data_IF_289814145815
#
_entry.id   IF_289814145815
#
_cell.length_a   1.000
_cell.length_b   1.000
_cell.length_c   1.000
_cell.angle_alpha   90.00
_cell.angle_beta   90.00
_cell.angle_gamma   90.00
#
_symmetry.space_group_name_H-M   'P 1'
#
loop_
_entity.id
_entity.type
_entity.pdbx_description
1 polymer ?
#
# COMPACT_ATOMS: atom_id res chain seq x y z
N UNK A 1 5.42 40.05 -48.62
CA UNK A 1 5.85 41.00 -47.48
C UNK A 1 7.08 40.06 -47.00
N UNK A 2 8.52 40.43 -47.87
CA UNK A 2 9.43 40.35 -47.05
C UNK A 2 10.17 39.57 -45.74
N UNK A 3 11.17 38.92 -46.05
CA UNK A 3 12.29 38.48 -45.19
C UNK A 3 12.83 39.50 -44.28
N UNK A 4 13.45 38.77 -43.10
CA UNK A 4 14.58 39.13 -42.66
C UNK A 4 15.37 38.25 -41.52
N UNK A 5 16.32 37.77 -42.03
CA UNK A 5 17.22 36.59 -41.25
C UNK A 5 18.06 37.38 -40.56
N UNK A 6 18.63 36.72 -39.07
CA UNK A 6 19.95 36.77 -38.31
C UNK A 6 19.90 37.04 -37.10
N UNK A 7 20.76 36.74 -36.16
CA UNK A 7 21.84 35.86 -36.42
C UNK A 7 22.37 34.97 -35.09
N UNK A 8 23.42 34.57 -35.51
CA UNK A 8 24.11 33.70 -34.45
C UNK A 8 24.93 34.48 -33.67
N UNK A 9 25.30 34.29 -32.41
CA UNK A 9 26.32 33.93 -31.68
C UNK A 9 27.03 33.25 -30.68
N UNK A 10 28.56 32.58 -31.19
CA UNK A 10 28.70 31.15 -30.47
C UNK A 10 29.95 32.04 -29.32
N UNK A 11 30.13 31.92 -28.41
CA UNK A 11 31.81 31.64 -27.88
C UNK A 11 31.38 31.39 -26.10
N UNK A 12 32.12 30.81 -25.54
CA UNK A 12 33.44 29.51 -25.52
C UNK A 12 33.68 30.00 -24.09
N UNK A 13 34.09 28.33 -23.56
CA UNK A 13 35.20 27.81 -22.43
C UNK A 13 34.83 28.52 -21.07
N UNK A 14 34.79 27.74 -20.31
CA UNK A 14 36.02 27.56 -19.46
C UNK A 14 35.92 26.09 -18.75
N UNK A 15 37.01 24.76 -19.16
CA UNK A 15 37.36 24.11 -18.65
C UNK A 15 37.88 24.21 -17.47
N UNK A 16 38.61 23.58 -16.03
CA UNK A 16 39.69 23.78 -15.11
C UNK A 16 39.46 22.22 -14.48
N UNK A 17 40.78 21.60 -15.11
CA UNK A 17 41.24 20.23 -14.79
C UNK A 17 42.45 20.43 -14.08
N UNK A 18 42.22 19.99 -12.89
CA UNK A 18 43.35 19.49 -12.26
C UNK A 18 42.84 19.13 -10.89
N UNK A 19 43.58 17.71 -9.99
CA UNK A 19 44.42 17.59 -9.90
C UNK A 19 44.36 15.99 -9.61
N UNK A 20 45.33 14.79 -10.03
CA UNK A 20 45.62 13.84 -9.46
C UNK A 20 46.21 13.41 -7.97
N UNK A 21 45.74 12.88 -7.05
CA UNK A 21 46.78 12.02 -5.84
C UNK A 21 45.95 10.77 -5.39
N UNK A 22 47.25 9.60 -5.85
CA UNK A 22 46.89 8.18 -5.31
C UNK A 22 47.48 8.16 -4.30
N UNK A 23 47.42 6.79 -4.14
CA UNK A 23 48.07 5.90 -2.63
C UNK A 23 48.40 6.37 -1.23
N UNK A 24 47.55 4.99 -1.05
CA UNK A 24 48.60 4.29 0.51
C UNK A 24 48.39 4.89 2.01
N UNK A 25 47.56 3.80 2.62
CA UNK A 25 48.15 2.67 3.85
C UNK A 25 47.99 2.99 4.96
N UNK A 26 47.95 1.55 5.66
CA UNK A 26 48.63 1.68 6.90
C UNK A 26 47.67 2.29 8.06
N UNK A 27 46.94 1.63 9.04
CA UNK A 27 47.01 0.66 9.68
C UNK A 27 47.67 1.63 11.16
N UNK A 28 47.10 2.44 12.52
CA UNK A 28 47.05 1.73 13.48
C UNK A 28 45.91 2.27 14.75
N UNK A 29 45.20 1.03 15.67
CA UNK A 29 44.69 1.34 16.83
C UNK A 29 46.19 1.61 17.36
N UNK A 30 45.97 2.61 19.11
CA UNK A 30 45.39 1.65 20.45
C UNK A 30 44.42 2.43 20.96
N UNK A 31 43.48 1.38 21.42
CA UNK A 31 43.39 0.90 23.09
C UNK A 31 42.76 2.52 23.90
N UNK A 32 41.44 2.03 24.18
CA UNK A 32 40.59 1.98 25.67
C UNK A 32 41.03 2.48 26.87
N UNK A 33 40.57 2.47 27.94
CA UNK A 33 39.17 3.54 28.47
C UNK A 33 39.50 3.93 29.20
N UNK A 34 38.12 4.89 30.05
CA UNK A 34 37.73 4.72 31.57
C UNK A 34 36.56 5.06 31.52
N UNK A 35 35.67 4.47 32.06
CA UNK A 35 34.58 4.50 32.96
C UNK A 35 33.69 6.07 33.83
N UNK A 36 32.32 6.03 33.81
CA UNK A 36 31.96 6.32 35.26
C UNK A 36 32.20 7.75 35.53
N UNK A 37 31.03 8.59 35.69
CA UNK A 37 30.52 8.58 37.18
C UNK A 37 28.98 9.46 37.02
N UNK A 38 27.74 8.92 37.78
CA UNK A 38 26.69 9.24 38.57
C UNK A 38 26.65 10.62 39.16
N UNK A 39 25.51 11.65 39.21
CA UNK A 39 24.60 11.66 39.95
C UNK A 39 23.56 12.57 39.54
N UNK A 40 22.31 12.50 39.84
CA UNK A 40 21.31 12.63 40.77
C UNK A 40 20.87 14.07 41.60
N UNK A 41 20.14 14.43 41.45
CA UNK A 41 19.44 15.09 42.32
C UNK A 41 17.58 15.48 41.66
N UNK A 42 16.40 14.62 41.94
CA UNK A 42 15.54 14.43 43.46
C UNK A 42 14.73 15.78 43.38
N UNK A 43 13.20 15.35 43.49
CA UNK A 43 12.39 16.17 43.57
C UNK A 43 10.73 15.33 43.30
N UNK A 44 10.84 14.82 44.37
CA UNK A 44 9.66 13.80 45.13
C UNK A 44 8.33 14.29 44.89
N UNK A 45 7.46 13.55 44.92
CA UNK A 45 6.02 13.22 45.26
C UNK A 45 4.74 14.26 45.21
N UNK A 46 3.36 13.89 44.61
CA UNK A 46 2.21 13.77 45.84
C UNK A 46 1.31 12.81 44.86
N UNK A 47 0.60 12.44 46.38
CA UNK A 47 -0.38 10.77 45.44
C UNK A 47 -1.67 11.45 46.08
N UNK A 48 -2.66 11.17 44.73
CA UNK A 48 -3.69 11.24 44.68
C UNK A 48 -4.98 10.13 44.11
N UNK A 49 -5.15 9.56 45.42
CA UNK A 49 -6.71 8.72 44.91
C UNK A 49 -7.94 8.88 44.37
N UNK A 50 -8.66 9.15 43.65
CA UNK A 50 -10.47 9.57 43.84
C UNK A 50 -10.66 8.42 42.63
N UNK A 51 -11.08 7.24 43.23
CA UNK A 51 -12.96 6.77 43.35
C UNK A 51 -14.00 6.76 42.05
N UNK A 52 -14.10 5.25 41.64
CA UNK A 52 -15.09 4.90 41.38
C UNK A 52 -16.57 5.58 41.33
N UNK A 53 -16.86 6.10 39.89
CA UNK A 53 -18.57 6.28 39.78
C UNK A 53 -18.40 6.01 38.67
N UNK A 54 -19.82 4.96 39.31
CA UNK A 54 -20.94 4.53 38.42
C UNK A 54 -21.74 4.88 37.64
N UNK A 55 -22.52 5.53 36.94
CA UNK A 55 -23.73 6.37 36.92
C UNK A 55 -24.67 5.39 35.59
N UNK A 56 -25.89 4.14 36.29
CA UNK A 56 -26.39 4.07 35.52
C UNK A 56 -27.45 5.07 35.75
N UNK A 57 -27.94 5.95 34.04
CA UNK A 57 -29.29 6.17 33.66
C UNK A 57 -29.92 6.00 32.55
N UNK A 58 -31.14 5.53 32.63
CA UNK A 58 -32.15 5.51 31.84
C UNK A 58 -32.76 6.72 32.05
N UNK A 59 -33.09 7.36 31.12
CA UNK A 59 -34.95 7.96 30.56
C UNK A 59 -34.73 9.53 29.96
N UNK A 60 -35.43 9.24 29.19
CA UNK A 60 -36.52 10.23 28.72
C UNK A 60 -36.33 11.52 27.77
N UNK A 61 -37.15 11.12 27.07
CA UNK A 61 -36.94 12.10 25.56
C UNK A 61 -37.47 13.74 26.37
N UNK A 62 -37.41 14.37 25.45
CA UNK A 62 -38.39 15.62 25.40
C UNK A 62 -38.26 16.27 23.83
N UNK A 63 -39.65 16.41 23.35
CA UNK A 63 -40.26 16.47 22.31
C UNK A 63 -40.45 17.98 22.36
N UNK A 64 -39.92 18.87 21.89
CA UNK A 64 -40.41 20.35 21.04
C UNK A 64 -41.00 19.78 19.76
N UNK A 65 -42.08 20.13 19.16
CA UNK A 65 -42.51 20.16 17.87
C UNK A 65 -42.25 21.31 16.95
N UNK A 66 -41.73 21.74 15.83
CA UNK A 66 -41.99 22.46 15.03
C UNK A 66 -42.30 21.61 13.16
N UNK A 67 -43.23 22.21 13.37
CA UNK A 67 -44.47 22.18 11.70
C UNK A 67 -43.10 22.10 10.77
N UNK A 68 -42.72 21.49 10.23
CA UNK A 68 -42.25 21.28 8.80
C UNK A 68 -42.51 19.83 8.06
N UNK A 69 -42.55 19.65 6.97
CA UNK A 69 -42.91 18.73 6.57
C UNK A 69 -42.01 17.22 6.17
N UNK A 70 -40.91 17.16 7.12
CA UNK A 70 -40.26 16.37 7.77
C UNK A 70 -40.53 15.04 8.83
N UNK A 71 -39.89 14.04 8.11
CA UNK A 71 -40.48 12.69 8.57
C UNK A 71 -39.93 12.61 10.41
N UNK A 72 -41.21 12.21 11.23
CA UNK A 72 -40.21 12.03 12.87
C UNK A 72 -39.27 11.16 12.58
N UNK A 73 -38.12 11.82 13.09
CA UNK A 73 -36.96 11.25 13.25
C UNK A 73 -36.80 10.54 14.66
N UNK A 74 -36.49 9.13 14.50
CA UNK A 74 -36.08 8.22 15.72
C UNK A 74 -34.93 7.82 15.64
N UNK A 75 -33.87 8.26 16.81
CA UNK A 75 -32.77 7.89 16.86
C UNK A 75 -32.69 6.37 17.52
N UNK A 76 -31.87 5.73 17.66
CA UNK A 76 -31.81 4.51 18.02
C UNK A 76 -30.37 4.03 18.37
N UNK A 77 -29.47 3.67 19.09
CA UNK A 77 -28.25 3.02 19.33
C UNK A 77 -28.70 1.38 18.68
N UNK A 78 -29.83 1.15 18.18
CA UNK A 78 -29.58 -0.29 18.00
C UNK A 78 -28.57 -0.35 16.38
N UNK A 79 -27.74 -0.35 16.13
CA UNK A 79 -26.99 -1.02 14.73
C UNK A 79 -26.32 -2.15 14.84
N UNK A 80 -27.30 -3.33 15.23
CA UNK A 80 -26.45 -4.87 14.86
C UNK A 80 -26.52 -4.90 13.80
N UNK A 81 -27.14 -4.76 12.34
CA UNK A 81 -27.61 -4.74 11.42
C UNK A 81 -26.42 -4.53 10.63
N UNK A 82 -25.38 -3.39 11.45
CA UNK A 82 -24.19 -3.19 10.55
C UNK A 82 -22.50 -3.35 11.37
N UNK A 83 -23.26 -3.85 12.74
CA UNK A 83 -21.71 -4.11 13.63
C UNK A 83 -21.28 -5.33 12.65
N UNK A 84 -19.84 -4.91 12.80
CA UNK A 84 -18.80 -6.09 11.77
C UNK A 84 -17.65 -5.24 11.41
N UNK A 85 -16.70 -6.04 10.46
CA UNK A 85 -15.78 -5.59 9.83
C UNK A 85 -16.27 -5.37 7.79
N UNK A 86 -15.42 -3.89 7.37
CA UNK A 86 -15.84 -3.29 6.45
C UNK A 86 -14.89 -3.11 5.68
N UNK A 87 -14.82 -3.45 3.99
CA UNK A 87 -14.02 -3.26 3.12
C UNK A 87 -14.30 -2.34 2.29
N UNK A 88 -14.00 -1.28 1.76
CA UNK A 88 -14.00 -0.40 0.98
C UNK A 88 -14.29 -1.41 -0.99
N UNK A 89 -15.14 -1.29 -1.55
CA UNK A 89 -14.95 -1.46 -2.75
C UNK A 89 -14.96 -0.58 -3.67
N UNK A 90 -14.54 -1.39 -4.91
CA UNK A 90 -13.99 -0.76 -6.41
C UNK A 90 -12.76 0.29 -6.35
N UNK A 91 -11.85 0.50 -5.50
CA UNK A 91 -11.15 1.57 -4.84
C UNK A 91 -9.67 0.70 -5.53
N UNK A 92 -8.79 1.66 -5.48
CA UNK A 92 -7.47 0.90 -5.44
C UNK A 92 -6.62 0.33 -4.12
N UNK A 93 -7.24 1.54 -3.39
CA UNK A 93 -6.89 2.00 -1.71
C UNK A 93 -7.74 1.71 -1.21
N UNK A 94 -8.56 0.76 -0.78
CA UNK A 94 -9.71 0.49 0.25
C UNK A 94 -9.77 0.90 1.54
N UNK A 95 -10.47 1.93 2.18
CA UNK A 95 -10.69 1.91 3.47
C UNK A 95 -10.62 0.75 3.96
N UNK A 96 -11.01 0.61 5.29
CA UNK A 96 -11.38 -0.55 6.12
C UNK A 96 -12.22 0.11 7.47
N UNK A 97 -13.88 0.19 7.66
CA UNK A 97 -13.83 0.35 8.90
C UNK A 97 -14.69 -1.00 9.93
N UNK A 98 -14.40 -1.11 11.41
CA UNK A 98 -14.44 -2.09 11.93
C UNK A 98 -15.68 -1.60 13.01
N UNK A 99 -16.41 -1.68 12.65
CA UNK A 99 -18.06 -1.26 13.45
C UNK A 99 -18.58 -2.06 14.97
N UNK A 100 -17.95 -1.61 15.89
CA UNK A 100 -18.56 -2.62 17.22
C UNK A 100 -19.60 -2.37 17.69
N UNK A 101 -19.72 -3.12 18.77
CA UNK A 101 -21.01 -3.63 19.52
C UNK A 101 -22.21 -2.19 20.25
N UNK A 102 -21.25 -1.45 20.90
CA UNK A 102 -21.44 -0.20 21.26
C UNK A 102 -21.30 0.92 20.66
N UNK A 103 -21.75 0.79 19.67
CA UNK A 103 -21.66 2.04 18.61
C UNK A 103 -20.63 2.74 17.79
N UNK A 104 -19.50 2.05 18.27
CA UNK A 104 -18.21 3.30 17.97
C UNK A 104 -17.98 2.63 16.80
N UNK A 105 -16.78 3.05 16.10
CA UNK A 105 -16.11 2.77 15.06
C UNK A 105 -14.56 3.10 15.13
N UNK A 106 -14.05 2.53 14.22
CA UNK A 106 -12.60 2.21 13.80
C UNK A 106 -12.44 2.58 12.29
N UNK A 107 -12.40 3.77 11.36
CA UNK A 107 -11.87 3.80 10.16
C UNK A 107 -10.45 3.75 10.18
N UNK A 108 -9.86 2.78 9.20
CA UNK A 108 -8.18 2.89 8.45
C UNK A 108 -7.73 3.64 7.33
N UNK A 109 -7.32 4.53 6.80
CA UNK A 109 -6.61 5.10 5.81
C UNK A 109 -5.47 4.10 5.43
N UNK A 110 -5.34 3.69 4.15
CA UNK A 110 -3.91 3.13 3.69
C UNK A 110 -2.65 3.49 3.67
N UNK A 111 -2.77 5.25 3.51
CA UNK A 111 -1.78 6.05 3.47
C UNK A 111 -1.34 6.70 4.97
N UNK A 112 -1.68 5.50 6.20
CA UNK A 112 -1.74 5.99 7.69
C UNK A 112 -2.54 6.81 7.92
N UNK A 113 -2.79 6.90 9.41
CA UNK A 113 -3.77 7.49 10.12
C UNK A 113 -5.15 6.61 9.97
N UNK A 114 -5.91 6.82 11.45
CA UNK A 114 -7.38 6.43 11.86
C UNK A 114 -7.86 7.39 11.97
N UNK A 115 -9.00 7.26 11.90
CA UNK A 115 -10.34 7.85 12.18
C UNK A 115 -11.51 6.96 13.08
N UNK A 116 -11.81 6.90 14.81
CA UNK A 116 -12.61 6.89 15.14
C UNK A 116 -13.77 7.70 15.43
N UNK A 117 -14.99 6.98 16.00
CA UNK A 117 -16.21 7.92 16.12
C UNK A 117 -17.49 7.20 16.56
N UNK A 118 -18.67 7.55 16.21
CA UNK A 118 -19.92 7.05 16.53
C UNK A 118 -20.87 6.68 15.28
N UNK A 119 -21.43 5.65 16.02
CA UNK A 119 -22.67 5.71 14.60
C UNK A 119 -23.88 5.24 15.24
N UNK A 120 -24.94 6.14 14.43
CA UNK A 120 -25.95 6.82 15.00
C UNK A 120 -27.11 5.82 13.52
N UNK A 121 -27.99 5.15 14.36
CA UNK A 121 -28.85 4.58 13.36
C UNK A 121 -30.51 5.67 13.12
N UNK A 122 -30.66 6.23 12.08
CA UNK A 122 -31.67 7.44 12.17
C UNK A 122 -33.02 6.68 11.41
N UNK A 123 -33.98 6.52 11.60
CA UNK A 123 -35.44 6.46 10.85
C UNK A 123 -36.27 7.51 10.57
N UNK A 124 -36.19 8.24 9.48
CA UNK A 124 -37.06 8.91 8.78
C UNK A 124 -38.29 8.40 8.94
N UNK A 125 -39.34 8.74 9.24
CA UNK A 125 -40.78 8.15 8.90
C UNK A 125 -41.86 9.19 7.95
N UNK A 126 -41.97 8.41 6.76
CA UNK A 126 -42.64 8.86 5.73
C UNK A 126 -44.31 8.11 5.88
N UNK A 127 -45.06 8.99 5.29
CA UNK A 127 -46.71 8.27 4.89
C UNK A 127 -46.24 6.96 3.88
N UNK A 128 -45.55 7.11 3.02
CA UNK A 128 -45.11 6.12 2.48
C UNK A 128 -43.94 5.08 2.29
N UNK A 129 -43.46 5.15 3.56
CA UNK A 129 -42.26 4.40 4.36
C UNK A 129 -41.29 4.58 4.82
N UNK A 130 -40.23 4.45 5.24
CA UNK A 130 -39.21 4.59 6.47
C UNK A 130 -38.39 4.95 5.71
N UNK A 131 -37.48 5.34 5.99
CA UNK A 131 -36.26 5.68 5.01
C UNK A 131 -34.79 5.48 6.25
N UNK A 132 -33.99 4.41 6.18
CA UNK A 132 -33.39 4.01 7.57
C UNK A 132 -31.64 4.60 6.98
N UNK A 133 -31.00 4.98 7.50
CA UNK A 133 -29.84 5.17 7.21
C UNK A 133 -29.03 5.44 8.94
N UNK A 134 -27.43 5.26 8.27
CA UNK A 134 -26.28 5.03 9.42
C UNK A 134 -25.77 6.48 9.55
N UNK A 135 -25.87 7.23 10.30
CA UNK A 135 -25.13 8.22 10.30
C UNK A 135 -23.29 8.15 11.35
N UNK A 136 -22.55 8.50 10.68
CA UNK A 136 -20.98 8.23 11.29
C UNK A 136 -20.57 9.81 11.59
N UNK A 137 -20.32 9.90 13.19
CA UNK A 137 -19.55 10.96 13.94
C UNK A 137 -17.84 10.98 13.86
N UNK A 138 -17.14 11.94 13.64
CA UNK A 138 -15.67 11.65 14.62
C UNK A 138 -15.87 11.87 15.86
N UNK A 139 -14.62 11.32 16.27
CA UNK A 139 -14.34 11.62 17.73
C UNK A 139 -15.08 12.66 18.81
N UNK A 140 -15.05 14.06 18.10
CA UNK A 140 -15.71 15.26 18.18
C UNK A 140 -17.10 15.28 18.38
N UNK A 141 -17.64 14.36 17.38
CA UNK A 141 -19.24 14.06 17.14
C UNK A 141 -19.54 15.21 16.10
N UNK A 142 -18.70 15.49 15.44
CA UNK A 142 -18.95 15.76 14.23
C UNK A 142 -19.51 14.95 13.26
N UNK A 143 -19.98 15.19 12.18
CA UNK A 143 -21.10 14.63 11.36
C UNK A 143 -19.47 14.29 10.22
N UNK A 144 -19.25 12.84 10.12
CA UNK A 144 -18.38 12.26 8.57
C UNK A 144 -19.64 11.48 7.49
N UNK A 145 -20.13 11.17 7.31
CA UNK A 145 -21.11 10.50 6.68
C UNK A 145 -22.05 10.16 7.07
N UNK A 146 -23.06 9.50 6.14
CA UNK A 146 -24.31 8.63 6.41
C UNK A 146 -24.43 7.54 5.21
N UNK A 147 -24.81 6.25 5.51
CA UNK A 147 -25.12 5.18 4.85
C UNK A 147 -26.29 4.56 4.96
N UNK A 148 -27.04 4.60 3.78
CA UNK A 148 -28.56 4.14 3.81
C UNK A 148 -28.46 3.22 3.58
N UNK A 149 -29.42 2.47 4.60
CA UNK A 149 -30.13 1.20 4.52
C UNK A 149 -30.56 0.24 3.21
N UNK A 150 -30.04 -0.65 2.55
CA UNK A 150 -31.12 -0.95 1.22
C UNK A 150 -32.09 -1.83 2.03
N UNK A 151 -33.62 -1.86 1.70
CA UNK A 151 -34.43 -1.95 2.41
C UNK A 151 -34.42 -3.36 1.51
N UNK A 152 -33.86 -3.85 0.09
CA UNK A 152 -34.28 -4.75 -0.08
C UNK A 152 -33.32 -5.87 0.09
N UNK A 153 -32.30 -5.55 0.55
CA UNK A 153 -31.20 -6.24 1.00
C UNK A 153 -31.02 -7.08 2.65
N UNK A 154 -32.31 -7.97 2.85
CA UNK A 154 -32.19 -9.09 3.89
C UNK A 154 -31.13 -9.09 4.96
N UNK A 155 -29.90 -9.66 4.26
CA UNK A 155 -28.85 -9.65 4.53
C UNK A 155 -27.82 -8.20 4.96
N UNK A 156 -27.89 -7.54 4.72
CA UNK A 156 -27.02 -6.33 4.92
C UNK A 156 -25.72 -6.12 4.39
N UNK A 157 -25.33 -6.99 3.30
CA UNK A 157 -23.71 -7.42 3.40
C UNK A 157 -23.07 -6.15 2.83
N UNK A 158 -24.00 -4.87 2.60
CA UNK A 158 -23.38 -3.87 1.86
C UNK A 158 -23.60 -2.41 2.60
N UNK A 159 -23.01 -1.44 2.42
CA UNK A 159 -23.44 -0.17 3.03
C UNK A 159 -22.70 0.71 1.82
N UNK A 160 -23.87 1.99 1.46
CA UNK A 160 -23.01 2.50 0.26
C UNK A 160 -23.50 4.19 0.79
N UNK A 161 -22.98 5.11 0.42
CA UNK A 161 -22.77 6.76 1.49
C UNK A 161 -22.73 7.46 -0.26
N UNK A 162 -23.78 8.57 -0.79
CA UNK A 162 -23.58 9.43 -1.99
C UNK A 162 -24.59 8.71 -2.79
N UNK A 163 -24.50 9.36 -4.31
CA UNK A 163 -25.35 8.65 -5.62
C UNK A 163 -24.34 9.07 -6.64
N UNK A 164 -24.70 8.16 -7.76
CA UNK A 164 -24.07 8.03 -9.08
C UNK A 164 -22.46 7.42 -8.94
N UNK A 165 -21.24 7.85 -9.63
CA UNK A 165 -20.18 7.08 -9.80
C UNK A 165 -19.27 6.96 -8.61
N UNK A 166 -19.34 8.19 -8.23
CA UNK A 166 -18.28 8.58 -6.87
C UNK A 166 -19.29 7.82 -5.30
N UNK A 167 -20.01 6.92 -5.63
CA UNK A 167 -20.51 6.56 -4.63
C UNK A 167 -19.59 5.08 -3.67
N UNK A 168 -19.34 6.12 -2.42
CA UNK A 168 -18.74 5.30 -1.24
C UNK A 168 -19.33 3.99 -0.87
N UNK A 169 -19.18 2.94 -1.07
CA UNK A 169 -18.88 1.46 -1.05
C UNK A 169 -18.62 0.79 -0.05
N UNK A 170 -19.22 -0.04 1.50
CA UNK A 170 -18.26 -0.73 1.26
C UNK A 170 -18.51 -2.14 1.62
N UNK A 171 -18.31 -3.44 1.73
CA UNK A 171 -18.92 -4.90 1.37
C UNK A 171 -18.22 -5.48 3.06
N UNK A 172 -19.38 -6.27 3.60
CA UNK A 172 -19.17 -6.79 4.77
C UNK A 172 -18.26 -8.00 4.56
N UNK A 173 -16.92 -7.48 5.42
CA UNK A 173 -16.08 -9.15 5.74
C UNK A 173 -17.00 -10.28 6.29
N UNK A 174 -16.66 -11.39 5.31
CA UNK A 174 -17.86 -12.34 5.77
C UNK A 174 -16.86 -13.49 7.04
N UNK A 175 -15.79 -13.06 7.44
CA UNK A 175 -15.50 -13.27 9.07
C UNK A 175 -15.52 -12.69 10.39
N UNK A 176 -15.94 -11.32 10.15
CA UNK A 176 -16.44 -10.41 11.41
C UNK A 176 -15.29 -10.45 12.32
N UNK A 177 -13.94 -10.94 11.67
CA UNK A 177 -12.68 -10.31 12.46
C UNK A 177 -12.03 -9.37 11.66
N UNK A 178 -11.40 -8.51 12.66
CA UNK A 178 -10.39 -7.63 12.67
C UNK A 178 -9.20 -8.67 12.32
N UNK A 179 -8.37 -8.22 11.31
CA UNK A 179 -7.26 -9.10 11.27
C UNK A 179 -5.99 -8.36 12.50
N UNK A 180 -6.25 -9.29 13.48
CA UNK A 180 -5.14 -9.35 14.69
C UNK A 180 -5.03 -11.02 15.20
N UNK A 181 -4.25 -11.19 14.90
CA UNK A 181 -3.44 -12.52 15.93
C UNK A 181 -3.53 -13.48 16.27
N UNK A 182 -2.83 -14.29 15.96
CA UNK A 182 -2.79 -15.87 16.15
C UNK A 182 -3.20 -16.24 17.65
N UNK A 183 -4.52 -17.29 17.51
CA UNK A 183 -4.03 -18.30 18.75
C UNK A 183 -5.04 -19.04 18.17
N UNK A 184 -4.69 -20.47 17.31
CA UNK A 184 -5.94 -21.64 17.08
C UNK A 184 -6.46 -22.13 17.90
N UNK A 185 -7.66 -22.85 17.81
CA UNK A 185 -8.13 -23.79 16.74
C UNK A 185 -9.36 -23.61 16.42
N UNK A 186 -9.23 -24.25 14.84
CA UNK A 186 -10.60 -25.00 14.19
C UNK A 186 -11.81 -24.40 13.84
N UNK A 187 -11.99 -24.42 12.40
CA UNK A 187 -12.94 -25.18 11.55
C UNK A 187 -12.55 -24.61 10.11
N UNK A 188 -12.25 -25.69 9.53
CA UNK A 188 -11.50 -26.27 8.16
C UNK A 188 -12.01 -25.81 6.71
N UNK A 189 -11.81 -24.15 6.67
CA UNK A 189 -11.37 -24.21 5.05
C UNK A 189 -10.30 -24.21 4.90
N UNK A 190 -9.68 -25.03 4.58
CA UNK A 190 -8.23 -25.69 4.06
C UNK A 190 -7.52 -24.34 3.13
N UNK A 191 -7.36 -23.70 4.06
CA UNK A 191 -6.16 -22.39 3.03
C UNK A 191 -5.10 -23.00 1.89
N UNK A 192 -5.01 -22.46 0.94
CA UNK A 192 -3.87 -23.00 0.53
C UNK A 192 -2.53 -23.06 0.89
N UNK A 193 -1.59 -23.92 0.59
CA UNK A 193 -0.41 -23.83 1.49
C UNK A 193 0.58 -22.90 0.90
N UNK A 194 0.96 -22.24 1.84
CA UNK A 194 2.08 -21.54 1.77
C UNK A 194 3.09 -21.54 1.01
N UNK A 195 3.79 -20.48 0.30
CA UNK A 195 4.53 -20.46 -0.35
C UNK A 195 5.90 -21.41 0.11
N UNK A 196 6.85 -22.32 -0.56
CA UNK A 196 8.05 -22.98 0.07
C UNK A 196 8.90 -22.15 0.02
N UNK A 197 10.06 -22.10 0.47
CA UNK A 197 10.90 -21.11 0.94
C UNK A 197 11.66 -21.02 -0.57
N UNK A 198 11.81 -22.18 -1.17
CA UNK A 198 12.20 -22.46 -2.96
C UNK A 198 11.46 -20.94 -3.71
N UNK A 199 10.64 -21.12 -3.38
CA UNK A 199 9.07 -20.27 -4.51
C UNK A 199 8.97 -18.78 -3.51
N UNK A 200 9.56 -18.32 -2.40
CA UNK A 200 9.43 -17.37 -2.04
C UNK A 200 10.66 -16.51 -2.34
N UNK A 201 12.01 -17.65 -2.77
CA UNK A 201 13.50 -16.89 -3.14
C UNK A 201 13.27 -16.83 -4.39
N UNK A 202 12.24 -17.23 -5.48
CA UNK A 202 12.33 -17.03 -6.30
C UNK A 202 11.36 -15.77 -6.95
N UNK A 203 10.42 -15.66 -6.00
CA UNK A 203 9.61 -14.55 -5.98
C UNK A 203 10.47 -12.95 -5.31
N UNK A 204 11.26 -12.75 -4.10
CA UNK A 204 12.22 -12.13 -4.02
C UNK A 204 13.09 -12.04 -5.53
N UNK A 205 13.68 -13.09 -6.11
CA UNK A 205 14.45 -12.44 -7.41
C UNK A 205 13.74 -11.98 -8.32
N UNK A 206 12.71 -12.10 -8.89
CA UNK A 206 12.00 -11.97 -9.67
C UNK A 206 11.26 -10.14 -9.24
N UNK A 207 11.12 -9.80 -8.45
CA UNK A 207 11.04 -8.62 -7.90
C UNK A 207 12.61 -7.90 -7.84
N UNK A 208 13.81 -7.99 -7.13
CA UNK A 208 14.59 -7.54 -7.54
C UNK A 208 15.13 -7.46 -8.81
N UNK A 209 14.96 -8.09 -10.24
CA UNK A 209 15.03 -8.32 -11.05
C UNK A 209 14.21 -7.63 -12.17
N UNK A 210 12.92 -7.36 -11.60
CA UNK A 210 12.30 -6.06 -11.99
C UNK A 210 12.65 -4.25 -11.90
N UNK A 211 13.01 -4.46 -10.69
CA UNK A 211 13.81 -3.12 -9.80
C UNK A 211 14.62 -2.60 -10.82
N UNK A 212 15.74 -3.73 -10.79
CA UNK A 212 16.95 -3.52 -11.68
C UNK A 212 16.74 -3.49 -13.44
N UNK A 213 15.44 -3.86 -13.52
CA UNK A 213 15.40 -3.42 -15.14
C UNK A 213 14.86 -2.48 -15.42
N UNK A 214 13.80 -1.65 -14.24
CA UNK A 214 13.94 -0.51 -14.27
C UNK A 214 14.79 0.85 -13.77
N UNK A 215 16.16 0.37 -13.45
CA UNK A 215 17.53 1.12 -13.38
C UNK A 215 18.11 0.87 -14.51
N UNK A 216 18.06 0.31 -15.59
CA UNK A 216 18.53 -0.29 -17.01
C UNK A 216 19.82 -1.40 -16.87
N UNK A 217 19.51 -2.15 -15.65
CA UNK A 217 20.35 -3.18 -15.07
C UNK A 217 19.63 -4.56 -15.34
N UNK A 218 19.84 -5.67 -14.62
CA UNK A 218 19.11 -6.86 -14.86
C UNK A 218 19.25 -7.54 -16.14
N UNK A 219 19.25 -7.00 -16.98
CA UNK A 219 19.93 -7.98 -18.74
C UNK A 219 21.36 -7.27 -18.92
N UNK A 220 21.57 -7.97 -19.96
CA UNK A 220 23.33 -7.46 -20.16
C UNK A 220 22.89 -7.37 -21.23
N UNK A 221 23.60 -6.06 -21.57
CA UNK A 221 23.25 -5.23 -22.82
C UNK A 221 24.71 -5.06 -23.75
N UNK A 222 24.64 -4.91 -25.21
CA UNK A 222 26.16 -4.83 -25.89
C UNK A 222 25.68 -3.00 -25.93
N UNK A 223 26.83 -2.42 -25.14
CA UNK A 223 27.07 -0.84 -25.67
C UNK A 223 27.17 -0.34 -26.90
N UNK A 224 27.71 -0.83 -27.50
CA UNK A 224 28.49 -0.56 -28.99
C UNK A 224 26.86 -0.63 -29.95
N UNK A 225 25.96 -1.42 -29.59
CA UNK A 225 24.78 -1.49 -30.59
C UNK A 225 23.60 -0.93 -30.05
N UNK A 226 23.76 0.35 -30.22
CA UNK A 226 22.18 0.91 -29.67
C UNK A 226 21.40 1.94 -30.91
N UNK A 227 20.16 1.80 -30.69
CA UNK A 227 19.09 2.23 -31.20
C UNK A 227 18.93 3.40 -30.77
N UNK A 228 18.36 4.81 -31.16
CA UNK A 228 18.52 6.24 -30.95
C UNK A 228 16.36 6.52 -31.60
N UNK A 229 15.90 6.89 -30.71
CA UNK A 229 14.78 7.04 -30.99
C UNK A 229 14.15 8.44 -31.44
N UNK A 230 13.71 9.51 -32.13
CA UNK A 230 13.93 11.01 -32.36
C UNK A 230 13.71 11.88 -31.33
N UNK A 231 13.16 11.54 -30.19
CA UNK A 231 13.40 12.10 -28.94
C UNK A 231 14.68 11.92 -28.21
N UNK A 232 15.80 11.15 -28.97
CA UNK A 232 17.26 11.48 -27.99
C UNK A 232 17.31 9.93 -27.15
N UNK A 233 15.84 9.53 -26.74
CA UNK A 233 16.28 8.30 -25.92
C UNK A 233 17.19 7.26 -26.71
N UNK A 234 17.86 6.62 -25.71
CA UNK A 234 18.95 5.50 -26.08
C UNK A 234 18.76 4.09 -25.44
N UNK A 235 18.63 3.47 -26.66
CA UNK A 235 18.53 2.00 -26.33
C UNK A 235 19.62 1.38 -26.17
N UNK A 236 20.21 0.01 -25.36
CA UNK A 236 20.88 -0.78 -26.08
C UNK A 236 20.64 -2.35 -26.44
N UNK A 237 20.86 -3.15 -27.39
CA UNK A 237 20.69 -4.07 -27.55
C UNK A 237 21.14 -5.45 -26.53
N UNK A 238 19.65 -6.03 -26.01
CA UNK A 238 20.51 -7.41 -25.34
C UNK A 238 21.11 -8.40 -25.60
N UNK A 239 22.29 -8.73 -25.20
CA UNK A 239 23.05 -9.88 -25.51
C UNK A 239 22.84 -11.77 -24.13
N UNK A 240 21.68 -10.60 -23.70
CA UNK A 240 21.18 -11.91 -22.84
C UNK A 240 20.61 -12.89 -23.76
N UNK A 241 20.55 -14.51 -23.92
CA UNK A 241 20.41 -15.63 -24.41
C UNK A 241 18.81 -16.52 -23.78
N UNK A 242 18.26 -15.61 -22.68
CA UNK A 242 17.56 -16.15 -22.23
C UNK A 242 15.83 -14.47 -22.08
N UNK A 243 16.62 -13.62 -22.49
CA UNK A 243 15.60 -12.27 -22.57
C UNK A 243 15.88 -11.78 -24.00
N UNK A 244 15.02 -12.18 -24.85
CA UNK A 244 15.29 -11.54 -26.18
C UNK A 244 14.56 -10.70 -27.25
N UNK A 245 13.00 -10.81 -26.62
CA UNK A 245 12.01 -9.99 -26.97
C UNK A 245 11.49 -9.36 -25.56
N UNK A 246 11.00 -8.39 -25.71
CA UNK A 246 9.93 -7.93 -24.92
C UNK A 246 8.46 -8.56 -24.65
N UNK A 247 7.84 -9.98 -25.22
CA UNK A 247 7.24 -10.70 -24.58
C UNK A 247 8.08 -11.74 -23.84
N UNK A 248 9.42 -11.92 -23.83
CA UNK A 248 10.16 -12.80 -23.21
C UNK A 248 10.08 -12.57 -21.55
N UNK A 249 10.57 -10.85 -21.62
CA UNK A 249 10.41 -9.97 -20.21
C UNK A 249 9.58 -10.44 -19.64
N UNK A 250 7.95 -9.67 -20.56
CA UNK A 250 6.62 -10.08 -19.96
C UNK A 250 5.99 -11.13 -19.56
N UNK A 251 6.36 -12.40 -20.08
CA UNK A 251 6.15 -13.90 -19.49
C UNK A 251 6.92 -14.23 -18.55
N UNK A 252 8.24 -13.41 -18.14
CA UNK A 252 9.39 -13.53 -16.51
C UNK A 252 8.50 -12.90 -15.78
N UNK A 253 7.54 -11.50 -15.83
CA UNK A 253 7.32 -10.58 -15.15
C UNK A 253 6.16 -11.60 -14.58
N UNK A 254 5.09 -11.90 -15.32
CA UNK A 254 3.61 -12.50 -15.33
C UNK A 254 3.21 -13.62 -14.43
N UNK A 255 4.84 -14.30 -14.78
CA UNK A 255 5.31 -15.90 -13.80
C UNK A 255 5.07 -15.52 -12.20
N UNK A 256 5.60 -14.35 -12.25
CA UNK A 256 5.74 -14.43 -10.59
C UNK A 256 5.28 -12.78 -10.59
N UNK A 257 4.38 -12.34 -10.91
CA UNK A 257 3.66 -11.01 -10.17
C UNK A 257 2.41 -11.02 -10.90
N UNK A 258 1.23 -10.35 -10.57
CA UNK A 258 -0.08 -10.08 -11.05
C UNK A 258 0.32 -8.99 -12.09
N UNK A 259 -1.42 -9.44 -12.87
CA UNK A 259 -0.86 -7.92 -14.19
C UNK A 259 -1.39 -6.72 -13.46
N UNK A 260 -2.12 -6.50 -12.34
CA UNK A 260 -2.37 -5.34 -11.75
C UNK A 260 -1.25 -4.72 -10.59
N UNK A 261 -0.56 -5.83 -10.57
CA UNK A 261 0.94 -5.39 -10.10
C UNK A 261 1.73 -4.71 -10.75
N UNK A 262 1.80 -5.20 -11.87
CA UNK A 262 2.90 -5.13 -13.32
C UNK A 262 2.76 -3.77 -13.45
N UNK A 263 1.02 -3.21 -13.67
CA UNK A 263 -0.08 -2.31 -14.48
C UNK A 263 0.55 -1.30 -13.37
N UNK A 264 0.51 -1.23 -12.00
CA UNK A 264 0.41 -0.12 -10.80
C UNK A 264 1.65 0.42 -10.60
N UNK A 265 2.79 -0.75 -10.60
CA UNK A 265 4.58 -0.49 -10.31
C UNK A 265 5.46 -0.47 -11.21
N UNK A 266 5.16 -0.57 -12.52
CA UNK A 266 6.01 -1.70 -13.64
C UNK A 266 5.57 -1.38 -14.92
N UNK A 267 4.57 -0.58 -15.19
CA UNK A 267 3.59 -0.16 -16.31
C UNK A 267 5.11 0.55 -17.15
N UNK A 268 5.89 1.17 -17.17
CA UNK A 268 6.75 2.06 -17.71
C UNK A 268 7.96 0.77 -17.85
N UNK A 269 8.10 -0.25 -17.93
CA UNK A 269 8.90 -1.41 -18.45
C UNK A 269 8.75 -2.09 -19.78
N UNK A 270 7.19 -1.61 -20.47
CA UNK A 270 6.23 -2.72 -21.20
C UNK A 270 5.46 -1.89 -21.94
N UNK A 271 5.16 -0.40 -21.48
CA UNK A 271 3.55 -0.53 -21.92
C UNK A 271 3.49 0.73 -22.26
N UNK A 272 4.03 1.96 -21.59
CA UNK A 272 4.12 3.24 -21.90
C UNK A 272 4.75 3.98 -23.40
N UNK A 273 4.25 4.96 -23.93
CA UNK A 273 5.19 5.91 -24.63
C UNK A 273 6.43 5.63 -24.82
N UNK A 274 7.04 5.99 -23.37
CA UNK A 274 8.89 5.38 -23.14
C UNK A 274 9.32 4.40 -22.57
N UNK A 275 8.97 3.16 -23.17
CA UNK A 275 9.25 2.01 -22.06
C UNK A 275 10.76 1.78 -21.80
N UNK A 276 10.85 1.42 -20.97
CA UNK A 276 12.31 0.41 -20.58
C UNK A 276 12.98 -0.58 -21.80
N UNK A 277 12.20 -1.50 -21.95
CA UNK A 277 12.39 -2.35 -23.05
C UNK A 277 11.61 -2.31 -24.52
N UNK A 278 11.83 -2.19 -25.29
CA UNK A 278 11.90 -2.05 -26.52
C UNK A 278 12.11 -3.50 -27.61
N UNK A 279 11.03 -3.82 -28.86
CA UNK A 279 11.94 -4.53 -29.68
C UNK A 279 12.03 -3.91 -30.65
N UNK A 280 13.42 -4.09 -31.41
CA UNK A 280 14.05 -3.46 -33.09
C UNK A 280 14.38 -4.60 -33.42
N UNK A 281 13.90 -4.72 -34.65
CA UNK A 281 13.85 -5.20 -35.49
C UNK A 281 13.83 -6.72 -35.15
N UNK A 282 12.78 -7.36 -34.21
CA UNK A 282 13.05 -8.61 -33.52
C UNK A 282 13.84 -9.15 -32.79
N UNK A 283 14.73 -7.58 -32.05
CA UNK A 283 15.61 -7.59 -30.67
C UNK A 283 15.05 -6.90 -29.73
N UNK A 284 15.42 -7.54 -28.54
CA UNK A 284 14.95 -6.62 -27.09
C UNK A 284 16.45 -5.36 -27.22
N UNK A 285 15.57 -4.60 -26.56
CA UNK A 285 16.86 -3.13 -26.21
C UNK A 285 16.18 -2.43 -25.08
N UNK A 286 17.45 -2.15 -24.25
CA UNK A 286 17.05 -1.75 -22.92
C UNK A 286 17.36 0.15 -23.05
N UNK A 287 16.67 0.68 -22.72
CA UNK A 287 16.88 1.79 -22.12
C UNK A 287 17.93 2.19 -21.55
N UNK A 288 18.88 2.63 -21.70
CA UNK A 288 20.47 3.05 -20.81
C UNK A 288 20.05 4.25 -20.26
N UNK A 289 19.56 4.27 -18.64
CA UNK A 289 19.16 5.36 -18.31
C UNK A 289 19.79 4.88 -16.59
N UNK A 290 20.79 4.63 -15.84
CA UNK A 290 21.11 4.27 -14.67
C UNK A 290 20.39 5.16 -13.81
N UNK A 291 19.72 4.58 -12.68
CA UNK A 291 18.57 4.76 -11.89
C UNK A 291 19.22 4.33 -10.66
N UNK A 292 19.27 4.57 -9.39
CA UNK A 292 19.45 3.78 -8.11
C UNK A 292 18.25 2.61 -7.91
N UNK A 293 19.06 1.34 -7.25
CA UNK A 293 17.91 0.31 -7.72
C UNK A 293 17.61 0.78 -6.18
N UNK A 294 15.80 0.22 -6.04
CA UNK A 294 15.27 0.02 -4.72
C UNK A 294 15.94 -0.81 -3.86
N UNK A 295 15.86 -2.04 -4.29
CA UNK A 295 16.36 -3.15 -3.50
C UNK A 295 17.67 -3.47 -3.78
N UNK A 296 18.15 -4.04 -2.37
CA UNK A 296 19.13 -5.01 -2.23
C UNK A 296 19.47 -5.92 -1.04
N UNK A 297 18.53 -6.88 -1.88
CA UNK A 297 17.97 -7.74 -0.75
C UNK A 297 18.99 -8.32 -0.26
N UNK A 298 19.32 -9.51 0.74
CA UNK A 298 20.18 -10.16 1.38
C UNK A 298 19.15 -11.76 0.93
N UNK A 299 21.00 -12.77 0.70
CA UNK A 299 20.40 -13.68 0.43
C UNK A 299 20.09 -14.94 1.39
N UNK A 300 19.70 -14.30 3.09
CA UNK A 300 18.95 -15.01 4.00
C UNK A 300 17.58 -15.61 3.03
N UNK A 301 16.83 -17.03 4.01
CA UNK A 301 15.51 -17.69 3.74
C UNK A 301 15.05 -16.06 4.55
N UNK A 302 13.60 -16.11 3.41
CA UNK A 302 12.64 -15.06 3.93
C UNK A 302 11.43 -15.68 4.74
N UNK A 303 11.10 -14.97 5.63
CA UNK A 303 10.09 -15.09 6.68
C UNK A 303 8.92 -14.99 6.41
N UNK A 304 8.04 -16.15 5.96
CA UNK A 304 6.65 -16.47 5.64
C UNK A 304 5.25 -16.26 6.62
N UNK A 305 4.87 -15.07 6.44
CA UNK A 305 3.64 -14.94 7.71
C UNK A 305 2.79 -15.32 6.64
N UNK A 306 0.90 -15.04 6.96
CA UNK A 306 -0.28 -14.35 6.88
C UNK A 306 -0.31 -13.17 6.47
N UNK A 307 -0.73 -13.20 5.47
CA UNK A 307 -0.99 -11.58 4.62
C UNK A 307 -1.56 -10.97 5.59
N UNK A 308 -1.61 -9.86 6.23
CA UNK A 308 -3.01 -9.07 6.38
C UNK A 308 -3.53 -7.99 5.37
N UNK A 309 -2.87 -7.88 4.73
CA UNK A 309 -3.49 -7.51 3.42
C UNK A 309 -4.44 -8.03 2.06
N UNK A 310 -3.89 -9.21 2.44
CA UNK A 310 -4.49 -10.31 1.29
C UNK A 310 -5.08 -11.46 2.22
N UNK A 311 -6.58 -11.61 2.55
CA UNK A 311 -7.21 -12.66 3.03
C UNK A 311 -6.48 -14.16 2.94
N UNK A 312 -6.44 -14.47 1.79
CA UNK A 312 -5.76 -15.35 0.92
C UNK A 312 -4.45 -15.57 0.66
N UNK A 313 -3.97 -14.54 0.71
CA UNK A 313 -2.22 -14.57 0.34
C UNK A 313 -1.31 -14.57 1.39
N UNK A 314 -0.12 -14.66 1.47
CA UNK A 314 1.41 -14.92 2.39
C UNK A 314 1.79 -13.22 1.99
N UNK A 315 2.58 -12.96 3.62
CA UNK A 315 3.32 -11.97 2.93
C UNK A 315 5.18 -12.39 3.19
N UNK A 316 5.68 -12.39 2.27
CA UNK A 316 7.07 -12.68 2.45
C UNK A 316 8.10 -11.30 3.06
N UNK A 317 8.84 -11.89 4.13
CA UNK A 317 9.12 -11.02 4.93
C UNK A 317 10.52 -10.87 4.43
N UNK A 318 11.32 -10.30 3.64
CA UNK A 318 12.60 -10.00 2.71
C UNK A 318 13.67 -9.11 3.36
N UNK A 319 14.85 -9.17 3.86
CA UNK A 319 15.87 -8.71 4.74
C UNK A 319 16.68 -7.65 3.30
N UNK A 320 16.88 -6.38 3.68
CA UNK A 320 16.99 -5.26 2.75
C UNK A 320 18.37 -4.38 3.24
N UNK A 321 19.43 -4.50 2.59
CA UNK A 321 20.34 -3.67 2.83
C UNK A 321 20.33 -2.13 2.62
N UNK A 322 20.32 -1.15 2.87
CA UNK A 322 19.36 0.32 3.35
C UNK A 322 20.65 0.90 3.55
N UNK A 323 22.02 0.85 2.90
CA UNK A 323 23.22 1.73 3.07
C UNK A 323 23.69 1.29 4.11
N UNK A 324 23.90 -0.32 4.66
CA UNK A 324 24.41 -0.78 5.75
C UNK A 324 23.46 -1.18 7.09
N UNK A 325 22.10 -0.38 6.93
CA UNK A 325 21.45 -0.77 7.27
C UNK A 325 20.36 -1.87 7.42
N UNK A 326 20.19 -2.56 8.12
CA UNK A 326 19.41 -3.90 8.06
C UNK A 326 17.56 -3.29 7.95
N UNK A 327 16.95 -3.45 6.86
CA UNK A 327 15.23 -2.92 6.91
C UNK A 327 14.79 -4.62 6.10
N UNK A 328 13.23 -4.25 6.30
CA UNK A 328 12.36 -5.04 5.80
C UNK A 328 11.61 -5.30 4.74
N UNK A 329 11.41 -5.60 3.26
CA UNK A 329 10.56 -5.81 2.43
C UNK A 329 9.54 -6.88 2.49
N UNK A 330 8.13 -6.53 2.84
CA UNK A 330 7.30 -6.95 2.77
C UNK A 330 6.38 -7.43 1.26
N UNK A 331 6.64 -8.59 1.30
CA UNK A 331 6.16 -9.39 -0.65
C UNK A 331 5.08 -9.26 -0.33
N UNK A 332 3.67 -8.97 -0.56
CA UNK A 332 2.21 -9.63 -0.39
C UNK A 332 2.44 -10.50 -1.84
N UNK A 333 1.84 -11.57 -1.24
CA UNK A 333 1.57 -12.67 -2.74
C UNK A 333 0.16 -13.59 -2.71
N UNK A 334 -0.38 -13.59 -3.66
CA UNK A 334 -1.49 -14.19 -3.79
C UNK A 334 -1.83 -15.61 -4.67
N UNK A 335 -2.49 -16.56 -4.53
CA UNK A 335 -2.00 -17.74 -5.43
C UNK A 335 -3.12 -17.65 -6.89
N UNK A 336 -2.53 -17.57 -7.85
CA UNK A 336 -3.10 -17.36 -9.45
C UNK A 336 -2.66 -18.49 -10.55
N UNK A 337 -3.60 -18.91 -10.68
CA UNK A 337 -3.58 -19.71 -11.61
C UNK A 337 -2.71 -21.13 -10.89
N UNK A 338 -2.74 -21.04 -10.12
CA UNK A 338 -2.15 -22.26 -9.31
C UNK A 338 -0.49 -21.83 -9.09
N UNK A 339 0.27 -20.55 -9.08
CA UNK A 339 1.17 -20.09 -8.94
C UNK A 339 1.38 -18.63 -7.74
N UNK A 340 2.17 -19.02 -7.01
CA UNK A 340 2.34 -17.39 -6.04
C UNK A 340 2.66 -16.52 -6.96
N UNK A 341 2.24 -15.36 -6.67
CA UNK A 341 2.80 -14.35 -7.45
C UNK A 341 2.22 -13.04 -6.44
N UNK A 342 2.97 -12.39 -6.77
CA UNK A 342 3.27 -10.51 -5.95
C UNK A 342 2.32 -10.00 -6.54
N UNK A 343 0.93 -9.55 -5.48
CA UNK A 343 0.52 -8.26 -5.82
C UNK A 343 0.50 -7.34 -4.80
N UNK A 344 1.39 -7.14 -4.45
CA UNK A 344 1.92 -5.57 -3.59
C UNK A 344 3.28 -6.19 -2.74
N UNK A 345 3.98 -5.14 -2.59
CA UNK A 345 4.73 -5.09 -1.56
C UNK A 345 4.90 -3.61 -0.87
N UNK A 346 5.19 -3.82 0.31
CA UNK A 346 4.92 -2.73 1.51
C UNK A 346 6.66 -2.65 1.75
N UNK A 347 7.30 -1.19 1.88
CA UNK A 347 8.67 -1.07 2.35
C UNK A 347 9.01 0.90 2.56
N UNK A 348 9.78 0.70 3.72
CA UNK A 348 9.90 1.99 4.11
C UNK A 348 10.38 3.16 3.13
N UNK A 349 10.74 2.89 1.70
CA UNK A 349 11.81 3.73 0.70
C UNK A 349 10.55 4.73 -0.25
#
# INVERSE_FOLDING_TARGET
>A
MKKTAYCLALLAMMAATVSCGKTSADTSEPEKPLNSVTTAASGNTDTAQTTKVTVNEKKAARTTANNDKHGQLELTSDINEIKGFWVEENVLDPRTINIMEDGSFELKYKGGGSMTGTVRKITEVYPDGNVVYYQFCDADGEFWEYFFKDITDTTQDRITAGQGEDMLCFIRSKDNTSPAGNDTPANNVSREPAPSIPEAKDIRDALAFADALACGGGIKTDMDSEYRTDDGTIYHKSTDNIYTSTADVREYLTRYMTDTFISSSYEHLLGTDHPKCIDVNGRLYIEYRPMGSRYSFTYEDPEITVSSAYPDGYSINIKNDDYGAEVIVTVDVIKDNGSWKITGVNDSF
#
